data_IF_181437558796
#
_entry.id   IF_181437558796
#
_cell.length_a   1.000
_cell.length_b   1.000
_cell.length_c   1.000
_cell.angle_alpha   90.00
_cell.angle_beta   90.00
_cell.angle_gamma   90.00
#
_symmetry.space_group_name_H-M   'P 1'
#
loop_
_entity.id
_entity.type
_entity.pdbx_description
1 polymer ?
#
# COMPACT_ATOMS: atom_id res chain seq x y z
N UNK A 1 -39.57 0.81 -6.02
CA UNK A 1 -39.43 -0.08 -7.26
C UNK A 1 -38.25 -0.53 -7.53
N UNK A 2 -38.08 -1.26 -8.62
CA UNK A 2 -36.74 -2.55 -8.36
C UNK A 2 -35.67 -2.38 -9.58
N UNK A 3 -34.60 -1.47 -9.56
CA UNK A 3 -33.82 -1.37 -10.33
C UNK A 3 -32.62 -2.02 -10.60
N UNK A 4 -32.16 -2.22 -11.67
CA UNK A 4 -30.60 -3.18 -11.20
C UNK A 4 -29.57 -1.68 -11.45
N UNK A 5 -28.57 -2.19 -10.98
CA UNK A 5 -27.39 -1.09 -10.64
C UNK A 5 -26.81 -0.45 -12.36
N UNK A 6 -26.88 -1.82 -13.26
CA UNK A 6 -26.43 -1.31 -14.52
C UNK A 6 -27.58 -0.08 -14.91
N UNK A 7 -28.91 -0.35 -14.74
CA UNK A 7 -29.90 0.88 -15.26
C UNK A 7 -29.75 1.98 -14.18
N UNK A 8 -29.52 1.80 -13.38
CA UNK A 8 -29.78 3.24 -12.53
C UNK A 8 -29.52 4.70 -13.23
N UNK A 9 -28.50 4.52 -13.46
CA UNK A 9 -27.98 5.28 -14.08
C UNK A 9 -28.53 6.37 -15.51
N UNK A 10 -28.95 5.72 -16.36
CA UNK A 10 -29.98 5.77 -17.58
C UNK A 10 -31.37 6.55 -16.61
N UNK A 11 -32.17 5.80 -15.93
CA UNK A 11 -32.85 6.10 -14.97
C UNK A 11 -33.41 6.99 -14.14
N UNK A 12 -32.00 7.73 -13.56
CA UNK A 12 -31.68 8.83 -12.78
C UNK A 12 -31.51 9.64 -13.86
N UNK A 13 -30.96 9.80 -14.91
CA UNK A 13 -30.59 10.94 -16.06
C UNK A 13 -31.91 11.29 -16.75
N UNK A 14 -32.76 10.28 -16.84
CA UNK A 14 -34.49 10.68 -17.13
C UNK A 14 -35.07 11.27 -16.02
N UNK A 15 -35.24 10.89 -15.26
CA UNK A 15 -35.94 11.06 -13.86
C UNK A 15 -35.57 12.99 -13.92
N UNK A 16 -34.07 12.57 -13.49
CA UNK A 16 -33.36 13.71 -13.77
C UNK A 16 -33.95 14.84 -14.18
N UNK A 17 -34.06 14.77 -15.57
CA UNK A 17 -33.85 16.06 -16.90
C UNK A 17 -35.63 16.31 -16.32
N UNK A 18 -36.46 15.66 -16.10
CA UNK A 18 -38.22 15.69 -15.62
C UNK A 18 -38.21 16.87 -14.49
N UNK A 19 -37.26 16.41 -13.51
CA UNK A 19 -37.46 17.20 -12.45
C UNK A 19 -36.65 18.58 -12.59
N UNK A 20 -35.31 18.66 -13.12
CA UNK A 20 -35.07 19.62 -13.62
C UNK A 20 -35.32 20.47 -14.66
N UNK A 21 -36.00 20.18 -15.43
CA UNK A 21 -36.61 21.41 -16.94
C UNK A 21 -36.80 22.36 -16.00
N UNK A 22 -37.88 22.74 -15.02
CA UNK A 22 -38.37 24.02 -14.52
C UNK A 22 -36.78 24.76 -14.11
N UNK A 23 -36.45 24.06 -12.99
CA UNK A 23 -35.08 25.01 -12.84
C UNK A 23 -33.92 25.38 -13.94
N UNK A 24 -33.70 24.48 -15.09
CA UNK A 24 -33.18 24.93 -16.16
C UNK A 24 -33.60 25.84 -16.85
N UNK A 25 -35.33 26.15 -17.09
CA UNK A 25 -35.76 27.04 -17.68
C UNK A 25 -35.72 28.36 -16.78
N UNK A 26 -36.03 28.40 -15.43
CA UNK A 26 -35.61 29.82 -15.14
C UNK A 26 -33.62 30.18 -15.17
N UNK A 27 -33.37 29.17 -14.69
CA UNK A 27 -31.79 29.39 -15.01
C UNK A 27 -31.43 30.13 -16.68
N UNK A 28 -32.06 29.31 -17.63
CA UNK A 28 -32.15 29.78 -18.98
C UNK A 28 -32.90 31.37 -18.90
N UNK A 29 -33.84 31.53 -18.36
CA UNK A 29 -34.57 33.54 -18.19
C UNK A 29 -33.05 33.85 -17.80
N UNK A 30 -32.66 33.44 -16.22
CA UNK A 30 -31.57 34.26 -15.98
C UNK A 30 -30.54 34.59 -16.61
N UNK A 31 -30.28 33.78 -17.90
CA UNK A 31 -28.67 33.53 -18.69
C UNK A 31 -29.22 35.03 -19.57
N UNK A 32 -30.20 34.78 -19.74
CA UNK A 32 -30.83 35.67 -21.28
C UNK A 32 -31.20 37.15 -20.46
N UNK A 33 -31.59 37.21 -19.12
CA UNK A 33 -31.67 38.86 -18.39
C UNK A 33 -30.06 38.83 -18.07
N UNK A 34 -29.15 38.24 -17.81
CA UNK A 34 -27.87 38.75 -17.54
C UNK A 34 -27.28 38.88 -19.34
N UNK A 35 -27.42 38.62 -19.83
CA UNK A 35 -27.21 38.99 -20.87
C UNK A 35 -27.50 40.25 -21.92
N UNK A 36 -29.00 40.70 -21.37
CA UNK A 36 -29.70 41.96 -21.56
C UNK A 36 -28.98 42.44 -21.03
N UNK A 37 -29.07 42.89 -19.24
CA UNK A 37 -28.20 43.85 -18.33
C UNK A 37 -26.66 44.11 -19.03
N UNK A 38 -25.85 43.12 -19.58
CA UNK A 38 -24.89 43.36 -19.98
C UNK A 38 -24.48 44.08 -21.36
N UNK A 39 -25.66 44.09 -22.45
CA UNK A 39 -25.46 44.20 -23.62
C UNK A 39 -25.85 45.52 -23.08
N UNK A 40 -26.74 46.21 -22.78
CA UNK A 40 -27.06 47.47 -22.58
C UNK A 40 -26.08 48.11 -21.70
N UNK A 41 -25.31 47.60 -21.13
CA UNK A 41 -24.18 48.19 -20.29
C UNK A 41 -22.94 48.23 -21.22
N UNK A 42 -22.88 47.62 -22.15
CA UNK A 42 -21.88 47.52 -23.64
C UNK A 42 -22.28 48.78 -24.07
N UNK A 43 -23.27 48.82 -24.85
CA UNK A 43 -24.38 49.54 -25.71
C UNK A 43 -23.92 51.16 -24.92
N UNK A 44 -24.48 51.33 -23.60
CA UNK A 44 -24.04 52.67 -22.61
C UNK A 44 -22.63 52.84 -22.65
N UNK A 45 -22.09 52.15 -22.03
CA UNK A 45 -20.32 52.63 -22.08
C UNK A 45 -19.72 52.47 -23.31
N UNK A 46 -20.04 51.86 -25.41
CA UNK A 46 -19.31 52.38 -25.83
C UNK A 46 -19.69 54.02 -26.48
N UNK A 47 -21.17 53.86 -25.96
CA UNK A 47 -21.86 55.62 -26.70
C UNK A 47 -20.90 56.36 -25.15
N UNK A 48 -20.83 56.17 -24.51
CA UNK A 48 -20.17 56.77 -23.44
C UNK A 48 -19.14 57.23 -23.48
N UNK A 49 -18.18 56.27 -24.16
CA UNK A 49 -16.63 56.28 -24.41
C UNK A 49 -16.80 57.60 -25.68
N UNK A 50 -17.18 56.96 -26.70
CA UNK A 50 -17.67 57.83 -27.70
C UNK A 50 -17.86 59.40 -27.69
N UNK A 51 -18.93 59.69 -27.16
CA UNK A 51 -19.59 61.14 -26.49
C UNK A 51 -17.87 61.88 -26.11
N UNK A 52 -17.32 60.92 -25.14
CA UNK A 52 -16.11 61.47 -24.02
C UNK A 52 -15.15 61.77 -25.83
N UNK A 53 -14.44 61.04 -26.24
CA UNK A 53 -13.63 60.93 -27.27
C UNK A 53 -14.35 62.16 -28.51
N UNK A 54 -15.35 62.70 -28.48
CA UNK A 54 -15.90 63.55 -29.21
C UNK A 54 -15.62 64.37 -28.61
N UNK A 55 -16.21 64.57 -27.27
CA UNK A 55 -16.07 66.23 -26.54
C UNK A 55 -14.46 66.16 -26.05
N UNK A 56 -13.31 65.32 -25.85
CA UNK A 56 -12.14 65.15 -25.80
C UNK A 56 -11.41 66.20 -27.30
N UNK A 57 -11.89 66.42 -28.73
CA UNK A 57 -11.53 66.57 -30.26
C UNK A 57 -12.34 67.74 -30.41
N UNK A 58 -13.45 68.16 -29.55
CA UNK A 58 -14.16 69.50 -29.57
C UNK A 58 -14.10 70.64 -28.89
N UNK A 59 -13.84 70.19 -27.87
CA UNK A 59 -14.30 71.43 -26.30
C UNK A 59 -13.02 71.52 -25.85
N UNK A 60 -12.06 72.69 -25.89
CA UNK A 60 -10.71 73.53 -25.83
C UNK A 60 -11.14 74.11 -24.20
N UNK A 61 -12.02 74.06 -23.82
CA UNK A 61 -11.78 74.35 -22.05
C UNK A 61 -11.16 73.41 -21.26
N UNK A 62 -10.45 73.80 -20.44
CA UNK A 62 -9.32 72.28 -19.47
C UNK A 62 -10.19 71.83 -18.60
N UNK A 63 -11.63 72.30 -18.35
CA UNK A 63 -12.67 72.02 -17.56
C UNK A 63 -12.96 70.52 -17.47
N UNK A 64 -13.92 70.67 -19.01
CA UNK A 64 -14.80 69.62 -20.32
C UNK A 64 -13.33 68.87 -20.84
N UNK A 65 -12.19 69.07 -20.85
CA UNK A 65 -11.24 68.62 -21.55
C UNK A 65 -10.96 67.22 -19.99
N UNK A 66 -10.80 67.93 -19.20
CA UNK A 66 -10.38 66.78 -17.59
C UNK A 66 -11.55 65.72 -17.62
N UNK A 67 -12.42 66.44 -17.65
CA UNK A 67 -13.77 65.45 -17.57
C UNK A 67 -14.10 64.65 -18.81
N UNK A 68 -13.85 64.96 -20.30
CA UNK A 68 -13.83 63.90 -21.27
C UNK A 68 -12.87 62.84 -20.67
N UNK A 69 -11.85 63.02 -20.64
CA UNK A 69 -11.07 61.82 -20.54
C UNK A 69 -10.63 61.23 -19.35
N UNK A 70 -11.83 61.39 -17.71
CA UNK A 70 -11.44 60.65 -17.23
C UNK A 70 -12.76 59.58 -16.97
N UNK A 71 -14.56 60.92 -17.95
CA UNK A 71 -15.20 60.08 -18.56
C UNK A 71 -14.68 58.64 -19.39
N UNK A 72 -13.95 58.99 -20.56
CA UNK A 72 -13.42 58.18 -21.34
C UNK A 72 -12.55 56.58 -20.84
N UNK A 73 -12.01 57.27 -19.90
CA UNK A 73 -11.24 56.16 -19.37
C UNK A 73 -11.68 55.34 -18.57
N UNK A 74 -13.06 55.71 -17.64
CA UNK A 74 -13.78 54.49 -16.93
C UNK A 74 -14.70 53.95 -18.19
N UNK A 75 -15.27 54.42 -18.57
CA UNK A 75 -15.94 53.87 -19.63
C UNK A 75 -15.20 52.70 -20.05
N UNK A 76 -13.62 52.99 -21.06
CA UNK A 76 -13.18 51.66 -21.42
C UNK A 76 -12.80 50.92 -20.37
N UNK A 77 -12.72 50.98 -19.27
CA UNK A 77 -12.04 50.21 -18.11
C UNK A 77 -13.84 49.49 -17.78
N UNK A 78 -14.68 50.41 -17.79
CA UNK A 78 -15.76 49.30 -17.84
C UNK A 78 -16.18 48.37 -19.06
N UNK A 79 -16.10 49.05 -19.82
CA UNK A 79 -16.67 47.64 -21.11
C UNK A 79 -15.61 46.39 -21.00
N UNK A 80 -14.36 46.51 -20.99
CA UNK A 80 -12.99 45.69 -20.23
C UNK A 80 -13.57 44.67 -19.26
N UNK A 81 -14.06 45.35 -18.21
CA UNK A 81 -14.38 44.44 -17.12
C UNK A 81 -15.68 43.65 -17.76
N UNK A 82 -16.72 44.01 -18.11
CA UNK A 82 -18.45 43.48 -18.90
C UNK A 82 -17.46 42.31 -20.08
N UNK A 83 -16.92 42.56 -20.46
CA UNK A 83 -15.96 41.93 -21.67
C UNK A 83 -15.78 40.15 -21.07
N UNK A 84 -15.21 40.41 -19.72
CA UNK A 84 -14.76 39.16 -19.30
C UNK A 84 -15.49 38.12 -18.40
N UNK A 85 -16.87 38.70 -18.70
CA UNK A 85 -17.49 38.06 -17.75
C UNK A 85 -18.45 36.73 -19.25
N UNK A 86 -18.52 35.67 -18.53
CA UNK A 86 -18.62 34.33 -19.50
C UNK A 86 -19.82 34.32 -19.24
N UNK A 87 -21.03 34.38 -19.80
CA UNK A 87 -22.13 33.32 -19.59
C UNK A 87 -22.21 32.07 -19.63
N UNK A 88 -22.37 31.32 -18.73
CA UNK A 88 -22.30 30.02 -19.09
C UNK A 88 -23.39 29.31 -20.09
N UNK A 89 -23.34 28.34 -20.84
CA UNK A 89 -23.99 27.51 -21.80
C UNK A 89 -24.64 26.53 -21.10
N UNK A 90 -23.84 25.89 -20.30
CA UNK A 90 -24.52 24.76 -19.80
C UNK A 90 -25.07 25.09 -18.11
N UNK A 91 -25.82 24.58 -17.85
CA UNK A 91 -26.80 25.35 -16.70
C UNK A 91 -26.08 24.35 -15.37
N UNK A 92 -25.14 24.41 -14.79
CA UNK A 92 -24.85 23.97 -13.84
C UNK A 92 -24.90 24.76 -12.14
N UNK A 93 -24.79 24.04 -11.15
CA UNK A 93 -24.93 25.07 -9.52
C UNK A 93 -23.58 26.27 -9.75
N UNK A 94 -22.73 25.31 -10.05
CA UNK A 94 -20.91 25.73 -10.37
C UNK A 94 -20.94 27.19 -11.09
N UNK A 95 -21.04 27.08 -12.68
CA UNK A 95 -21.25 28.03 -13.60
C UNK A 95 -21.62 29.25 -13.10
N UNK A 96 -23.40 28.73 -12.63
CA UNK A 96 -24.37 29.74 -11.62
C UNK A 96 -23.58 30.87 -10.74
N UNK A 97 -22.64 30.10 -9.56
CA UNK A 97 -21.67 30.75 -8.62
C UNK A 97 -20.70 31.49 -9.50
N UNK A 98 -20.32 30.93 -10.26
CA UNK A 98 -19.24 31.84 -10.82
C UNK A 98 -19.33 33.19 -11.87
N UNK A 99 -21.17 32.91 -12.20
CA UNK A 99 -21.61 34.16 -13.17
C UNK A 99 -21.86 35.11 -11.79
N UNK A 100 -22.85 34.34 -10.94
CA UNK A 100 -23.07 35.11 -9.99
C UNK A 100 -22.02 36.25 -9.37
N UNK A 101 -20.59 35.90 -8.59
CA UNK A 101 -19.89 36.07 -8.52
C UNK A 101 -18.99 36.89 -8.83
N UNK A 102 -19.26 36.94 -10.43
CA UNK A 102 -18.48 37.95 -11.57
C UNK A 102 -19.23 39.00 -11.74
N UNK A 103 -20.56 39.12 -11.82
CA UNK A 103 -21.69 40.07 -12.04
C UNK A 103 -21.68 41.00 -10.94
N UNK A 104 -21.56 40.51 -9.54
CA UNK A 104 -21.46 41.18 -8.27
C UNK A 104 -20.19 42.42 -8.11
N UNK A 105 -18.88 41.41 -8.12
CA UNK A 105 -17.65 41.74 -8.14
C UNK A 105 -17.12 42.81 -9.42
N UNK A 106 -18.01 42.73 -10.40
CA UNK A 106 -18.13 43.65 -11.48
C UNK A 106 -18.68 44.96 -11.40
N UNK A 107 -20.47 44.88 -10.62
CA UNK A 107 -21.33 45.94 -9.82
C UNK A 107 -20.47 46.76 -8.86
N UNK A 108 -19.46 45.69 -8.17
CA UNK A 108 -18.91 46.65 -7.07
C UNK A 108 -18.30 47.60 -7.63
N UNK A 109 -17.18 46.92 -8.39
CA UNK A 109 -15.70 47.92 -9.30
C UNK A 109 -16.26 48.94 -9.82
N UNK A 110 -17.23 48.37 -10.81
CA UNK A 110 -18.15 49.88 -11.35
C UNK A 110 -18.91 50.81 -10.42
N UNK A 111 -18.99 50.16 -9.69
CA UNK A 111 -19.58 51.58 -8.50
C UNK A 111 -18.79 52.28 -7.77
N UNK A 112 -17.59 51.68 -7.28
CA UNK A 112 -16.66 52.44 -6.79
C UNK A 112 -15.64 53.36 -8.18
N UNK A 113 -15.45 52.88 -9.13
CA UNK A 113 -15.13 53.26 -10.15
C UNK A 113 -15.67 55.34 -10.57
N UNK A 114 -17.37 54.37 -10.38
CA UNK A 114 -18.10 56.05 -10.80
C UNK A 114 -17.96 56.54 -9.37
N UNK A 115 -18.00 56.41 -8.39
CA UNK A 115 -18.01 57.24 -7.06
C UNK A 115 -16.67 58.02 -7.07
N UNK A 116 -15.55 57.25 -7.38
CA UNK A 116 -14.36 58.01 -7.57
C UNK A 116 -14.01 59.51 -8.12
N UNK A 117 -14.59 58.83 -10.11
CA UNK A 117 -14.86 59.99 -10.89
C UNK A 117 -15.69 61.07 -10.75
N UNK A 118 -17.23 60.39 -10.02
CA UNK A 118 -17.98 61.71 -9.94
C UNK A 118 -17.27 62.94 -9.18
N UNK A 119 -16.36 63.08 -8.57
CA UNK A 119 -15.69 64.60 -8.25
C UNK A 119 -14.89 64.97 -9.26
N UNK A 120 -14.65 64.93 -10.14
CA UNK A 120 -13.61 64.99 -11.24
C UNK A 120 -14.77 65.50 -12.59
N UNK A 121 -15.90 65.09 -12.57
CA UNK A 121 -16.81 65.64 -13.91
C UNK A 121 -17.75 67.02 -13.58
N UNK A 122 -17.90 67.36 -12.43
CA UNK A 122 -18.35 68.65 -12.52
C UNK A 122 -19.50 69.04 -13.29
N UNK A 123 -20.57 68.72 -13.19
CA UNK A 123 -22.07 68.76 -14.04
C UNK A 123 -22.21 68.58 -15.28
N UNK A 124 -20.49 67.90 -15.97
CA UNK A 124 -21.22 68.07 -17.17
C UNK A 124 -21.25 67.17 -18.03
N UNK A 125 -21.41 65.61 -17.12
CA UNK A 125 -21.83 64.55 -17.31
C UNK A 125 -22.79 63.99 -16.48
N UNK A 126 -23.89 64.61 -15.57
CA UNK A 126 -24.59 64.62 -14.47
C UNK A 126 -25.38 63.42 -15.07
N UNK A 127 -26.38 63.97 -16.25
CA UNK A 127 -26.45 62.90 -16.89
C UNK A 127 -26.47 61.49 -17.04
N UNK A 128 -25.43 61.42 -17.94
CA UNK A 128 -24.72 60.35 -17.94
C UNK A 128 -24.23 59.43 -16.61
N UNK A 129 -23.83 60.05 -15.58
CA UNK A 129 -23.74 59.40 -14.64
C UNK A 129 -24.64 58.79 -14.16
N UNK A 130 -25.97 59.47 -14.25
CA UNK A 130 -27.33 58.54 -13.85
C UNK A 130 -27.36 58.02 -14.42
N UNK A 131 -27.53 57.35 -15.15
CA UNK A 131 -27.69 56.49 -16.38
C UNK A 131 -26.80 55.54 -16.02
N UNK A 132 -25.11 55.69 -15.66
CA UNK A 132 -23.98 54.79 -15.24
C UNK A 132 -24.59 54.05 -14.13
N UNK A 133 -25.09 54.94 -13.19
CA UNK A 133 -25.58 54.22 -11.56
C UNK A 133 -26.72 53.34 -12.15
N UNK A 134 -27.61 53.83 -12.87
CA UNK A 134 -28.73 52.50 -13.41
C UNK A 134 -28.47 51.21 -14.13
N UNK A 135 -27.40 51.45 -15.00
CA UNK A 135 -26.82 49.96 -15.27
C UNK A 135 -26.03 49.22 -14.81
N UNK A 136 -25.78 49.83 -13.58
CA UNK A 136 -24.38 49.33 -12.53
C UNK A 136 -25.75 48.24 -11.61
N UNK A 137 -26.62 48.85 -11.38
CA UNK A 137 -27.69 48.71 -10.57
C UNK A 137 -28.47 47.65 -11.34
N UNK A 138 -28.93 47.73 -12.69
CA UNK A 138 -29.49 46.69 -13.42
C UNK A 138 -28.64 45.54 -13.17
N UNK A 139 -26.78 45.39 -13.34
CA UNK A 139 -25.87 44.27 -13.80
C UNK A 139 -26.23 43.92 -11.61
N UNK A 140 -26.25 44.66 -10.64
CA UNK A 140 -26.14 44.16 -9.34
C UNK A 140 -27.98 43.88 -9.15
N UNK A 141 -28.53 43.51 -9.49
CA UNK A 141 -30.41 43.17 -9.62
C UNK A 141 -30.28 41.94 -10.58
N UNK A 142 -29.31 41.33 -11.32
CA UNK A 142 -29.26 40.21 -12.25
C UNK A 142 -28.71 39.52 -10.93
N UNK A 143 -27.25 39.76 -10.60
CA UNK A 143 -26.36 39.34 -9.55
C UNK A 143 -26.98 38.59 -8.21
N UNK A 144 -27.87 39.33 -8.20
CA UNK A 144 -29.03 39.18 -6.83
C UNK A 144 -30.28 38.70 -7.37
N UNK A 145 -31.00 38.18 -8.26
CA UNK A 145 -31.62 37.43 -8.88
C UNK A 145 -30.78 36.31 -8.61
N UNK A 146 -29.52 36.03 -9.33
CA UNK A 146 -29.17 34.49 -9.71
C UNK A 146 -28.77 34.11 -8.04
N UNK A 147 -28.73 34.92 -7.13
CA UNK A 147 -27.90 34.56 -6.00
C UNK A 147 -29.54 33.71 -5.22
N UNK A 148 -30.58 34.43 -5.22
CA UNK A 148 -32.07 34.19 -4.89
C UNK A 148 -32.03 32.82 -5.71
N UNK A 149 -31.68 32.86 -6.26
CA UNK A 149 -32.03 31.42 -7.51
C UNK A 149 -31.28 30.25 -6.94
N UNK A 150 -29.77 30.49 -6.83
CA UNK A 150 -29.03 29.66 -6.18
C UNK A 150 -29.39 29.33 -4.95
N UNK A 151 -29.92 29.92 -3.96
CA UNK A 151 -30.42 29.57 -2.31
C UNK A 151 -31.82 29.00 -2.36
N UNK A 152 -32.16 29.09 -3.43
CA UNK A 152 -34.23 28.13 -3.97
C UNK A 152 -33.89 27.49 -4.90
N UNK A 153 -34.38 27.24 -6.38
CA UNK A 153 -34.57 26.85 -7.49
C UNK A 153 -33.26 25.96 -7.60
N UNK A 154 -32.45 26.67 -6.73
CA UNK A 154 -30.64 26.18 -7.39
C UNK A 154 -30.43 25.02 -6.47
N UNK A 155 -30.49 25.06 -5.86
CA UNK A 155 -30.59 23.44 -4.54
C UNK A 155 -30.96 22.19 -5.47
N UNK A 156 -31.72 22.31 -6.22
CA UNK A 156 -32.03 20.64 -7.02
C UNK A 156 -31.06 20.84 -8.06
N UNK A 157 -30.31 21.99 -8.67
CA UNK A 157 -28.74 21.54 -9.29
C UNK A 157 -27.88 20.78 -8.46
N UNK A 158 -27.69 21.18 -7.21
CA UNK A 158 -26.31 20.73 -6.30
C UNK A 158 -27.28 19.30 -6.06
N UNK A 159 -28.08 19.04 -5.74
CA UNK A 159 -28.80 18.14 -5.55
C UNK A 159 -28.57 16.96 -6.80
N UNK A 160 -29.08 17.31 -7.57
CA UNK A 160 -28.88 16.56 -8.85
C UNK A 160 -26.99 16.17 -9.31
N UNK A 161 -26.41 17.10 -8.75
CA UNK A 161 -24.76 16.65 -8.83
C UNK A 161 -24.77 15.53 -8.14
N UNK A 162 -24.36 16.02 -6.43
CA UNK A 162 -24.60 14.94 -5.63
C UNK A 162 -24.80 13.13 -6.03
N UNK A 163 -25.85 13.38 -6.56
CA UNK A 163 -26.67 12.22 -7.01
C UNK A 163 -25.95 11.41 -8.21
N UNK A 164 -25.63 12.39 -9.19
CA UNK A 164 -24.76 12.08 -10.28
C UNK A 164 -23.31 11.43 -9.57
N UNK A 165 -22.85 12.31 -8.91
CA UNK A 165 -21.76 11.80 -8.25
C UNK A 165 -21.29 10.56 -7.37
N UNK A 166 -22.64 10.43 -6.51
CA UNK A 166 -22.94 8.90 -6.17
C UNK A 166 -22.65 7.82 -6.85
N UNK A 167 -23.67 7.85 -7.84
CA UNK A 167 -23.91 6.83 -9.28
C UNK A 167 -22.42 6.73 -10.07
N UNK A 168 -21.48 7.70 -9.96
CA UNK A 168 -20.21 7.86 -10.68
C UNK A 168 -19.19 6.57 -9.97
N UNK A 169 -19.29 7.21 -8.01
CA UNK A 169 -18.86 6.07 -7.27
C UNK A 169 -18.84 4.83 -7.30
N UNK A 170 -20.22 4.68 -7.31
CA UNK A 170 -20.75 3.36 -7.04
C UNK A 170 -19.83 2.39 -8.32
N UNK A 171 -19.92 3.12 -9.52
CA UNK A 171 -19.44 2.39 -10.96
C UNK A 171 -18.38 2.37 -10.80
N UNK A 172 -17.40 3.19 -10.20
CA UNK A 172 -16.01 3.20 -9.89
C UNK A 172 -15.72 1.90 -8.91
N UNK A 173 -16.07 1.73 -7.75
CA UNK A 173 -16.36 1.03 -6.84
C UNK A 173 -16.42 -0.70 -7.70
N UNK A 174 -17.85 -0.60 -8.88
CA UNK A 174 -18.01 -2.21 -8.75
C UNK A 174 -17.02 -2.39 -10.12
N UNK A 175 -16.23 -1.37 -10.74
CA UNK A 175 -14.79 -1.78 -11.35
C UNK A 175 -13.95 -2.51 -10.75
N UNK A 176 -13.73 -1.80 -9.38
CA UNK A 176 -12.56 -2.17 -8.78
C UNK A 176 -12.58 -3.66 -7.94
N UNK A 177 -14.02 -3.93 -7.29
CA UNK A 177 -14.17 -5.07 -6.84
C UNK A 177 -14.33 -6.03 -8.56
N UNK A 178 -14.53 -6.12 -9.65
CA UNK A 178 -14.53 -6.81 -10.42
C UNK A 178 -13.26 -7.35 -10.98
N UNK A 179 -12.79 -6.39 -10.55
CA UNK A 179 -10.72 -6.34 -11.05
C UNK A 179 -10.32 -7.25 -9.69
N UNK A 180 -10.73 -7.00 -8.42
CA UNK A 180 -10.44 -7.77 -7.99
C UNK A 180 -10.94 -8.99 -7.46
N UNK A 181 -12.19 -9.39 -7.77
CA UNK A 181 -12.73 -10.80 -8.03
C UNK A 181 -11.64 -11.61 -9.29
N UNK A 182 -11.33 -10.68 -10.24
CA UNK A 182 -10.56 -11.65 -11.14
C UNK A 182 -8.99 -11.67 -10.53
N UNK A 183 -8.59 -11.05 -10.03
CA UNK A 183 -7.06 -11.31 -9.26
C UNK A 183 -7.21 -12.87 -8.32
N UNK A 184 -8.06 -12.31 -7.58
CA UNK A 184 -8.62 -13.45 -6.15
C UNK A 184 -8.64 -15.06 -7.18
N UNK A 185 -9.47 -15.26 -8.11
CA UNK A 185 -9.53 -15.87 -8.67
C UNK A 185 -8.18 -16.65 -9.39
N UNK A 186 -7.79 -15.71 -10.35
CA UNK A 186 -6.10 -16.11 -10.74
C UNK A 186 -5.52 -16.35 -9.65
N UNK A 187 -4.98 -15.90 -8.35
CA UNK A 187 -4.52 -16.11 -7.08
C UNK A 187 -4.51 -17.58 -6.73
N UNK A 188 -6.21 -17.72 -6.78
CA UNK A 188 -6.87 -19.59 -6.25
C UNK A 188 -6.38 -20.45 -6.84
N UNK A 189 -6.36 -20.11 -8.73
CA UNK A 189 -5.38 -20.79 -9.76
C UNK A 189 -4.16 -21.28 -9.77
N UNK A 190 -3.06 -20.27 -9.28
CA UNK A 190 -1.88 -20.40 -9.05
C UNK A 190 -1.27 -21.12 -8.08
N UNK A 191 -2.45 -20.79 -6.65
CA UNK A 191 -2.48 -22.00 -5.12
C UNK A 191 -2.45 -23.05 -5.18
N UNK A 192 -3.57 -23.44 -6.21
CA UNK A 192 -4.00 -24.73 -6.82
C UNK A 192 -2.75 -25.40 -7.72
N UNK A 193 -2.28 -24.58 -8.82
CA UNK A 193 -1.05 -25.13 -9.09
C UNK A 193 0.24 -25.32 -8.38
N UNK A 194 0.49 -24.72 -7.82
CA UNK A 194 1.44 -25.15 -6.46
C UNK A 194 1.38 -26.23 -5.73
N UNK A 195 -0.20 -26.27 -5.09
CA UNK A 195 -0.35 -27.46 -4.64
C UNK A 195 -0.12 -28.88 -5.26
N UNK A 196 -0.66 -28.75 -6.73
CA UNK A 196 -0.57 -29.72 -7.17
C UNK A 196 1.06 -29.99 -7.66
N UNK A 197 1.71 -29.02 -7.93
CA UNK A 197 3.18 -29.66 -8.12
C UNK A 197 4.18 -30.31 -6.89
N UNK A 198 3.33 -29.82 -5.96
CA UNK A 198 4.42 -29.87 -4.51
C UNK A 198 3.78 -31.49 -4.16
N UNK A 199 2.50 -31.42 -4.39
CA UNK A 199 1.88 -33.15 -4.47
C UNK A 199 2.55 -34.27 -5.63
N UNK A 200 2.84 -33.31 -6.84
CA UNK A 200 3.51 -34.42 -7.70
C UNK A 200 5.05 -34.55 -7.09
N UNK A 201 5.60 -33.62 -6.78
CA UNK A 201 7.10 -33.74 -6.13
C UNK A 201 7.26 -35.02 -4.99
N UNK A 202 6.31 -34.49 -4.18
CA UNK A 202 6.22 -35.37 -3.20
C UNK A 202 6.14 -37.05 -3.42
N UNK A 203 5.69 -37.25 -4.48
CA UNK A 203 5.21 -38.83 -5.11
C UNK A 203 6.40 -38.92 -5.38
N UNK A 204 7.22 -38.51 -6.67
CA UNK A 204 8.86 -38.36 -6.96
C UNK A 204 9.23 -38.68 -5.25
N UNK A 205 9.47 -37.81 -4.48
CA UNK A 205 10.15 -38.16 -2.97
C UNK A 205 10.01 -39.73 -3.34
N UNK A 206 8.64 -39.74 -2.68
CA UNK A 206 8.51 -41.77 -2.61
C UNK A 206 8.57 -42.64 -3.29
N UNK A 207 8.53 -41.95 -4.64
CA UNK A 207 9.74 -43.25 -5.55
C UNK A 207 10.94 -43.06 -5.35
N UNK A 208 12.12 -42.13 -5.07
CA UNK A 208 13.25 -42.40 -5.39
C UNK A 208 13.46 -42.98 -3.57
N UNK A 209 12.69 -42.53 -2.63
CA UNK A 209 12.78 -42.86 -1.56
C UNK A 209 12.59 -44.21 -1.04
N UNK A 210 12.02 -45.19 -1.70
CA UNK A 210 11.03 -46.57 -2.03
C UNK A 210 12.40 -47.31 -2.50
N UNK A 211 13.57 -46.69 -2.78
CA UNK A 211 14.39 -47.64 -3.39
C UNK A 211 15.41 -48.25 -1.95
N UNK A 212 15.55 -49.54 -2.28
CA UNK A 212 16.09 -50.00 -0.90
C UNK A 212 17.69 -49.63 -0.50
N UNK A 213 18.64 -49.30 -1.72
CA UNK A 213 20.06 -48.82 -1.39
C UNK A 213 19.95 -47.46 -0.13
N UNK A 214 19.19 -46.32 -0.69
CA UNK A 214 18.55 -45.08 -0.49
C UNK A 214 18.23 -45.05 0.94
N UNK A 215 17.36 -46.34 1.27
CA UNK A 215 16.71 -46.40 2.14
C UNK A 215 17.37 -46.86 3.17
N UNK A 216 18.44 -47.72 2.94
CA UNK A 216 19.77 -48.21 3.69
C UNK A 216 20.52 -47.03 4.42
N UNK A 217 21.07 -46.61 3.30
CA UNK A 217 22.05 -45.28 3.46
C UNK A 217 21.44 -43.95 4.30
N UNK A 218 19.82 -43.68 4.76
CA UNK A 218 18.86 -43.17 5.28
C UNK A 218 18.69 -43.16 6.19
N UNK A 219 18.54 -44.70 6.94
CA UNK A 219 18.76 -45.37 7.82
C UNK A 219 19.90 -45.55 9.02
N UNK A 220 20.93 -45.54 8.20
CA UNK A 220 22.64 -45.73 8.77
C UNK A 220 22.54 -43.97 8.82
N UNK A 221 22.05 -43.35 8.40
CA UNK A 221 22.02 -41.51 8.60
C UNK A 221 21.81 -41.41 9.86
N UNK A 222 20.10 -41.89 10.02
CA UNK A 222 19.49 -41.78 11.16
C UNK A 222 20.00 -43.16 12.49
N UNK A 223 20.52 -43.83 12.37
CA UNK A 223 21.64 -43.78 13.40
C UNK A 223 22.51 -43.63 13.45
N UNK A 224 23.49 -42.84 12.55
CA UNK A 224 24.75 -41.91 13.37
C UNK A 224 24.28 -40.72 13.80
N UNK A 225 23.15 -39.92 13.49
CA UNK A 225 22.22 -38.90 14.36
C UNK A 225 22.29 -39.70 15.95
N UNK A 226 21.27 -40.85 15.97
CA UNK A 226 21.07 -41.35 16.97
C UNK A 226 21.81 -41.92 18.19
N UNK A 227 23.44 -42.27 17.63
CA UNK A 227 24.79 -42.26 18.11
C UNK A 227 25.45 -41.04 18.32
N UNK A 228 25.35 -39.96 17.70
CA UNK A 228 25.72 -38.46 17.95
C UNK A 228 25.02 -38.12 18.75
N UNK A 229 24.01 -38.02 19.19
CA UNK A 229 22.92 -37.59 20.33
C UNK A 229 23.58 -38.58 21.61
N UNK A 230 23.60 -40.04 21.55
CA UNK A 230 24.08 -40.33 22.55
C UNK A 230 25.23 -40.23 23.04
N UNK A 231 26.23 -39.85 22.12
CA UNK A 231 27.56 -39.84 22.81
C UNK A 231 27.66 -38.79 23.33
N UNK A 232 27.22 -37.45 22.80
CA UNK A 232 26.41 -35.98 23.60
C UNK A 232 26.20 -36.11 24.87
N UNK A 233 24.91 -37.16 25.34
CA UNK A 233 24.59 -37.32 26.64
C UNK A 233 25.47 -38.31 27.33
N UNK A 234 25.85 -39.17 26.69
CA UNK A 234 26.57 -40.24 27.77
C UNK A 234 28.07 -40.18 28.25
N UNK A 235 28.75 -39.43 26.95
CA UNK A 235 30.21 -38.97 26.67
C UNK A 235 30.37 -37.79 27.01
N UNK A 236 29.72 -37.05 27.12
CA UNK A 236 30.35 -35.89 27.20
C UNK A 236 29.42 -34.70 28.11
N UNK A 237 28.04 -35.55 28.42
CA UNK A 237 27.61 -34.48 29.80
C UNK A 237 28.20 -33.81 30.62
N UNK A 238 29.25 -34.21 31.20
CA UNK A 238 29.89 -33.14 32.57
C UNK A 238 31.32 -32.90 31.95
N UNK A 239 31.38 -33.47 30.60
CA UNK A 239 33.08 -33.26 30.39
C UNK A 239 33.20 -32.07 29.34
N UNK A 240 31.91 -31.52 28.74
CA UNK A 240 31.67 -30.53 28.24
C UNK A 240 32.43 -29.05 28.78
N UNK A 241 31.94 -28.78 29.75
CA UNK A 241 32.31 -27.09 30.71
C UNK A 241 33.75 -27.53 30.46
N UNK A 242 34.43 -28.70 31.19
CA UNK A 242 35.84 -29.04 31.30
C UNK A 242 36.90 -28.69 30.43
N UNK A 243 36.73 -29.84 29.51
CA UNK A 243 36.77 -29.34 28.22
C UNK A 243 37.29 -27.55 27.50
N UNK A 244 36.52 -27.43 27.47
CA UNK A 244 36.51 -25.59 27.05
C UNK A 244 37.44 -24.99 27.97
N UNK A 245 37.01 -25.63 29.54
CA UNK A 245 38.13 -24.31 30.12
C UNK A 245 39.48 -24.98 30.25
N UNK A 246 39.95 -25.60 29.93
CA UNK A 246 41.12 -26.77 29.38
C UNK A 246 41.91 -26.86 28.40
N UNK A 247 40.98 -26.07 27.33
CA UNK A 247 41.40 -25.03 25.78
C UNK A 247 42.06 -24.19 26.47
N UNK A 248 40.73 -23.49 26.82
CA UNK A 248 41.17 -22.12 27.44
C UNK A 248 42.31 -21.94 28.34
N UNK A 249 42.54 -22.83 29.25
CA UNK A 249 43.85 -22.85 30.02
C UNK A 249 45.42 -23.14 29.21
N UNK A 250 44.70 -23.96 28.46
CA UNK A 250 46.38 -24.24 27.25
C UNK A 250 46.38 -23.16 26.24
N UNK A 251 45.86 -21.91 25.42
CA UNK A 251 45.54 -21.04 25.08
C UNK A 251 46.24 -20.03 25.98
N UNK A 252 46.36 -19.67 26.95
CA UNK A 252 46.79 -19.09 28.43
C UNK A 252 48.47 -19.56 28.53
N UNK A 253 48.53 -20.66 28.15
CA UNK A 253 50.16 -21.35 28.91
C UNK A 253 49.67 -21.52 30.37
N UNK A 254 48.68 -22.09 30.52
CA UNK A 254 48.64 -22.02 32.22
C UNK A 254 48.95 -24.03 32.55
N UNK A 255 48.22 -24.43 31.23
CA UNK A 255 48.17 -26.13 30.98
C UNK A 255 49.18 -26.14 29.53
N UNK A 256 50.57 -26.89 29.82
CA UNK A 256 51.08 -27.52 28.59
C UNK A 256 50.28 -28.46 27.48
N UNK A 257 49.73 -28.05 26.70
CA UNK A 257 49.07 -28.91 25.38
C UNK A 257 50.09 -28.39 24.46
N UNK A 258 50.47 -29.72 23.55
CA UNK A 258 50.82 -29.73 22.31
C UNK A 258 49.74 -28.94 21.12
N UNK A 259 50.65 -28.54 20.52
CA UNK A 259 49.69 -27.87 19.18
C UNK A 259 48.82 -28.43 18.73
N UNK A 260 49.32 -30.10 18.19
CA UNK A 260 48.18 -30.71 17.43
C UNK A 260 47.15 -31.18 18.37
N UNK A 261 47.48 -30.97 20.33
CA UNK A 261 45.96 -31.29 20.85
C UNK A 261 45.29 -30.49 21.02
N UNK A 262 45.78 -29.18 20.88
CA UNK A 262 45.14 -27.80 20.75
C UNK A 262 44.10 -27.93 19.85
N UNK A 263 44.82 -28.40 18.73
CA UNK A 263 44.02 -28.00 16.99
C UNK A 263 42.74 -28.97 17.42
N UNK A 264 43.42 -30.54 17.84
CA UNK A 264 42.01 -31.30 18.05
C UNK A 264 41.12 -31.88 18.93
N UNK A 265 42.00 -30.83 20.08
CA UNK A 265 40.33 -30.17 21.42
C UNK A 265 39.54 -29.14 20.81
N UNK A 266 40.00 -28.33 19.91
CA UNK A 266 39.50 -27.27 19.50
C UNK A 266 38.17 -27.60 18.35
N UNK A 267 38.57 -28.41 17.79
CA UNK A 267 37.61 -29.56 16.68
C UNK A 267 36.47 -30.44 17.44
N UNK A 268 37.26 -31.12 18.52
CA UNK A 268 35.93 -32.12 19.23
C UNK A 268 35.19 -31.12 19.78
N UNK A 269 36.01 -30.39 20.12
CA UNK A 269 34.42 -29.25 21.28
C UNK A 269 33.14 -28.75 20.06
N UNK A 270 33.75 -27.99 18.86
CA UNK A 270 32.82 -27.81 18.01
C UNK A 270 31.46 -28.71 17.46
N UNK A 271 32.57 -30.07 16.79
CA UNK A 271 31.72 -30.98 16.38
C UNK A 271 32.28 -32.55 17.21
N UNK A 272 31.59 -32.70 18.18
CA UNK A 272 32.70 -33.98 19.44
C UNK A 272 32.61 -35.00 18.36
N UNK A 273 31.21 -35.91 17.69
CA UNK A 273 31.07 -36.99 17.43
C UNK A 273 31.62 -37.18 15.69
N UNK A 274 32.06 -36.38 15.31
CA UNK A 274 32.65 -36.14 13.93
C UNK A 274 33.89 -36.26 14.15
N UNK A 275 34.68 -35.03 14.87
CA UNK A 275 36.33 -35.61 15.29
C UNK A 275 36.22 -36.83 15.62
N UNK A 276 35.71 -36.89 16.59
CA UNK A 276 35.67 -38.58 17.26
C UNK A 276 35.98 -39.92 16.02
N UNK A 277 35.29 -39.53 15.10
CA UNK A 277 35.11 -40.56 13.87
C UNK A 277 35.96 -40.54 12.87
N UNK A 278 36.51 -39.20 13.05
CA UNK A 278 37.59 -39.21 11.58
C UNK A 278 39.19 -39.16 11.65
N UNK A 279 39.62 -39.35 13.13
CA UNK A 279 40.79 -39.44 13.47
C UNK A 279 40.95 -40.98 13.90
N UNK A 280 42.16 -41.30 13.56
CA UNK A 280 41.81 -42.92 13.62
C UNK A 280 42.09 -43.20 15.49
N UNK A 281 42.32 -42.50 16.16
CA UNK A 281 42.89 -43.11 17.11
C UNK A 281 41.71 -42.77 18.60
N UNK A 282 41.61 -43.42 19.11
CA UNK A 282 41.05 -44.25 20.15
C UNK A 282 41.92 -43.47 20.91
N UNK A 283 43.17 -43.25 21.02
CA UNK A 283 44.50 -42.98 21.84
C UNK A 283 44.91 -41.44 21.95
N UNK A 284 43.66 -40.25 20.75
CA UNK A 284 44.31 -38.94 20.50
C UNK A 284 43.65 -38.35 21.86
N UNK A 285 42.57 -38.82 21.89
CA UNK A 285 41.35 -38.28 23.33
C UNK A 285 41.79 -38.70 24.51
N UNK A 286 42.73 -39.97 24.72
CA UNK A 286 43.65 -40.42 25.60
C UNK A 286 44.77 -39.12 26.40
N UNK A 287 45.31 -38.70 25.89
CA UNK A 287 46.44 -37.41 26.23
C UNK A 287 45.20 -36.27 26.42
N UNK A 288 44.51 -36.46 25.91
CA UNK A 288 43.63 -34.83 26.39
C UNK A 288 42.84 -35.27 27.52
N UNK A 289 42.23 -36.39 27.68
CA UNK A 289 41.28 -36.89 28.81
C UNK A 289 42.32 -37.06 29.57
N UNK A 290 43.52 -37.23 29.86
CA UNK A 290 44.93 -37.92 30.97
C UNK A 290 45.23 -36.21 31.42
N UNK A 291 45.47 -35.29 30.41
CA UNK A 291 45.81 -34.33 30.62
C UNK A 291 44.70 -33.28 31.48
N UNK A 292 43.34 -33.33 31.10
CA UNK A 292 42.15 -33.19 31.76
C UNK A 292 42.46 -33.66 33.13
N UNK A 293 42.58 -34.82 33.62
CA UNK A 293 42.59 -35.71 34.91
C UNK A 293 43.87 -35.25 35.60
N UNK A 294 44.92 -34.84 34.97
CA UNK A 294 46.04 -34.06 35.43
C UNK A 294 45.82 -32.96 36.01
N UNK A 295 45.35 -31.74 35.19
CA UNK A 295 44.85 -30.22 35.62
C UNK A 295 43.57 -30.26 36.48
N UNK A 296 42.58 -31.89 36.55
CA UNK A 296 41.84 -31.77 37.95
C UNK A 296 43.00 -32.01 39.12
N UNK A 297 43.43 -32.89 38.86
CA UNK A 297 44.59 -33.41 40.11
C UNK A 297 44.98 -31.99 40.67
N UNK A 298 45.79 -31.51 39.91
CA UNK A 298 46.25 -29.94 40.40
C UNK A 298 45.67 -29.16 40.67
N UNK A 299 44.44 -29.03 41.09
CA UNK A 299 43.84 -27.87 41.49
C UNK A 299 43.47 -27.13 40.45
N UNK A 300 44.39 -26.62 39.10
CA UNK A 300 44.26 -25.62 38.40
C UNK A 300 43.22 -25.22 37.55
N UNK A 301 41.84 -26.22 37.24
CA UNK A 301 40.55 -26.04 37.07
C UNK A 301 39.60 -25.95 37.69
N UNK A 302 39.43 -25.28 39.10
CA UNK A 302 39.03 -24.39 39.87
C UNK A 302 37.23 -25.06 39.69
N UNK A 303 37.15 -26.37 39.82
CA UNK A 303 35.79 -26.66 39.72
C UNK A 303 35.42 -26.89 41.44
N UNK A 304 34.07 -26.83 41.98
CA UNK A 304 33.40 -27.49 43.19
C UNK A 304 33.82 -29.04 43.47
N UNK A 305 33.74 -29.52 44.34
CA UNK A 305 34.32 -30.86 44.95
C UNK A 305 33.40 -31.87 44.63
N UNK A 306 32.17 -31.57 44.27
CA UNK A 306 31.18 -32.37 43.44
C UNK A 306 30.98 -32.65 42.38
N UNK A 307 31.38 -31.36 41.19
CA UNK A 307 31.78 -31.51 39.74
C UNK A 307 32.98 -32.40 39.56
N UNK A 308 33.97 -31.64 40.19
CA UNK A 308 35.46 -32.61 40.13
C UNK A 308 35.17 -34.55 40.61
N UNK A 309 34.64 -34.38 41.36
CA UNK A 309 33.95 -35.87 41.35
C UNK A 309 33.19 -36.67 40.21
N UNK A 310 32.76 -35.96 39.68
CA UNK A 310 31.41 -36.54 38.67
C UNK A 310 32.40 -36.49 37.52
N UNK A 311 33.56 -35.67 37.21
CA UNK A 311 34.11 -35.55 36.29
C UNK A 311 34.87 -36.66 36.41
N UNK A 312 35.84 -37.18 37.64
CA UNK A 312 36.93 -37.94 37.25
C UNK A 312 35.74 -39.22 37.63
N UNK A 313 34.59 -39.58 37.76
CA UNK A 313 34.49 -40.63 38.03
C UNK A 313 33.76 -41.01 36.32
N UNK A 314 33.25 -39.83 35.45
CA UNK A 314 33.33 -39.99 34.00
C UNK A 314 34.42 -40.68 33.22
N UNK A 315 35.57 -39.67 33.76
CA UNK A 315 36.60 -39.96 33.07
C UNK A 315 37.29 -41.18 33.50
N UNK A 316 37.22 -41.70 34.41
CA UNK A 316 37.89 -42.96 34.71
C UNK A 316 36.77 -44.31 33.81
N UNK A 317 35.76 -44.13 33.66
CA UNK A 317 34.98 -44.89 33.01
C UNK A 317 35.28 -44.91 31.67
N UNK A 318 35.96 -43.89 30.99
CA UNK A 318 36.06 -43.86 29.78
C UNK A 318 37.52 -43.79 29.46
N UNK A 319 38.50 -44.22 30.27
CA UNK A 319 39.89 -44.34 30.21
C UNK A 319 39.90 -46.30 30.25
N UNK A 320 39.11 -46.22 31.16
CA UNK A 320 39.15 -47.89 31.63
C UNK A 320 38.20 -48.70 30.88
N UNK A 321 37.48 -48.36 30.33
CA UNK A 321 36.93 -49.52 29.38
C UNK A 321 36.82 -49.13 28.43
N UNK A 322 37.03 -50.71 27.23
CA UNK A 322 37.17 -50.30 26.07
C UNK A 322 35.61 -49.68 25.43
N UNK A 323 34.90 -48.91 25.77
CA UNK A 323 33.47 -48.52 25.76
C UNK A 323 33.80 -46.96 24.77
N UNK A 324 34.54 -46.60 24.64
CA UNK A 324 35.49 -45.55 23.63
C UNK A 324 35.46 -46.10 22.16
N UNK A 325 36.23 -47.34 22.17
CA UNK A 325 36.93 -47.92 21.09
C UNK A 325 35.66 -48.62 20.37
N UNK A 326 34.39 -49.18 21.55
CA UNK A 326 33.45 -49.89 21.25
C UNK A 326 32.55 -48.69 20.11
N UNK A 327 31.94 -47.49 20.76
CA UNK A 327 31.38 -46.79 20.17
C UNK A 327 31.87 -46.05 18.97
N UNK A 328 33.32 -46.06 18.95
CA UNK A 328 33.75 -45.64 17.73
C UNK A 328 34.35 -46.55 16.56
N UNK A 329 34.45 -47.52 17.22
CA UNK A 329 33.67 -49.07 16.07
C UNK A 329 32.82 -49.08 15.11
N UNK A 330 32.00 -49.30 16.22
CA UNK A 330 30.56 -48.73 15.51
C UNK A 330 30.17 -47.57 14.54
N UNK A 331 30.78 -46.23 15.15
CA UNK A 331 30.30 -45.17 14.23
C UNK A 331 31.28 -45.06 13.25
N UNK A 332 32.23 -45.82 12.87
CA UNK A 332 33.04 -45.97 11.90
C UNK A 332 32.98 -47.11 10.65
N UNK A 333 31.88 -48.54 11.57
CA UNK A 333 31.41 -49.21 10.86
C UNK A 333 30.13 -48.93 9.52
N UNK A 334 29.32 -48.09 10.33
CA UNK A 334 28.31 -47.36 9.95
C UNK A 334 28.83 -46.27 8.99
N UNK A 335 29.80 -45.46 8.98
CA UNK A 335 30.53 -44.48 8.31
C UNK A 335 30.72 -45.36 6.64
N UNK A 336 31.92 -46.11 7.14
CA UNK A 336 32.03 -47.26 5.82
C UNK A 336 30.97 -47.90 5.12
N UNK A 337 30.28 -48.06 6.05
CA UNK A 337 28.75 -48.61 4.90
C UNK A 337 28.35 -47.57 4.34
N UNK A 338 28.14 -47.03 4.73
CA UNK A 338 27.52 -45.48 4.09
C UNK A 338 28.39 -44.74 2.91
N UNK A 339 29.29 -44.92 3.18
CA UNK A 339 30.75 -44.72 1.91
C UNK A 339 30.47 -45.87 0.67
N UNK A 340 30.28 -47.13 1.35
CA UNK A 340 30.12 -48.03 0.08
C UNK A 340 28.92 -48.29 -0.33
N UNK A 341 27.77 -47.89 -0.20
CA UNK A 341 26.35 -47.32 -0.71
C UNK A 341 26.53 -46.21 -1.33
N UNK A 342 27.40 -45.31 -1.03
CA UNK A 342 27.27 -43.62 -1.99
C UNK A 342 28.21 -43.90 -2.97
N UNK A 343 28.89 -44.99 -3.07
CA UNK A 343 30.48 -45.18 -4.19
C UNK A 343 29.15 -45.80 -5.38
N UNK A 344 28.44 -46.64 -5.05
CA UNK A 344 27.33 -46.37 -6.30
C UNK A 344 26.99 -45.53 -6.78
N UNK A 345 26.86 -45.06 -7.92
CA UNK A 345 26.92 -44.08 -9.13
C UNK A 345 25.29 -43.66 -8.88
N UNK A 346 24.31 -44.80 -8.71
CA UNK A 346 22.90 -44.88 -9.15
C UNK A 346 22.20 -44.80 -7.70
N UNK A 347 22.61 -45.00 -6.37
CA UNK A 347 22.60 -44.72 -5.08
C UNK A 347 23.12 -43.04 -4.65
N UNK A 348 24.65 -42.27 -5.26
CA UNK A 348 24.78 -41.42 -5.44
C UNK A 348 23.75 -40.22 -6.01
N UNK A 349 23.61 -40.64 -7.22
CA UNK A 349 22.66 -39.64 -7.88
C UNK A 349 21.41 -40.02 -7.37
N UNK A 350 20.10 -40.98 -6.75
CA UNK A 350 19.56 -41.21 -6.07
C UNK A 350 19.55 -39.77 -4.28
N UNK A 351 20.58 -39.85 -4.06
CA UNK A 351 20.82 -39.36 -2.83
C UNK A 351 20.94 -37.55 -3.15
N UNK A 352 21.29 -37.12 -3.73
CA UNK A 352 21.44 -35.79 -4.50
C UNK A 352 19.97 -35.63 -5.23
N UNK A 353 19.56 -35.88 -5.68
CA UNK A 353 18.04 -36.20 -6.66
C UNK A 353 17.03 -35.83 -5.64
N UNK A 354 17.35 -36.47 -4.21
CA UNK A 354 16.42 -36.76 -3.40
C UNK A 354 16.89 -35.02 -2.83
N UNK A 355 17.49 -34.34 -2.39
CA UNK A 355 17.94 -33.27 -1.50
C UNK A 355 17.79 -31.96 -2.57
N UNK A 356 17.59 -32.13 -3.77
CA UNK A 356 17.10 -31.36 -4.59
C UNK A 356 15.50 -30.96 -5.02
N UNK A 357 14.78 -32.01 -4.34
CA UNK A 357 13.45 -32.72 -4.52
C UNK A 357 12.97 -31.75 -3.32
N UNK A 358 13.79 -32.44 -1.97
CA UNK A 358 12.80 -31.38 -0.50
C UNK A 358 13.36 -30.69 -0.97
N UNK A 359 14.21 -29.49 -1.21
CA UNK A 359 14.70 -28.12 -1.42
C UNK A 359 13.40 -27.55 -2.68
N UNK A 360 13.45 -28.41 -3.76
CA UNK A 360 11.94 -27.47 -4.44
C UNK A 360 10.53 -27.57 -3.60
N UNK A 361 10.34 -28.54 -2.96
CA UNK A 361 9.06 -28.86 -1.81
C UNK A 361 8.75 -27.97 -1.02
N UNK A 362 10.21 -27.25 -0.28
CA UNK A 362 10.32 -26.43 1.00
C UNK A 362 10.05 -24.80 0.46
N UNK A 363 10.46 -24.78 -0.81
CA UNK A 363 10.04 -23.23 -1.48
C UNK A 363 9.17 -23.42 -1.95
N UNK A 364 8.86 -24.53 -3.17
CA UNK A 364 6.97 -24.54 -3.20
C UNK A 364 6.32 -24.34 -2.05
N UNK A 365 6.32 -24.59 -0.72
CA UNK A 365 5.64 -24.63 0.71
C UNK A 365 5.64 -22.94 0.82
N UNK A 366 6.73 -22.30 0.46
CA UNK A 366 7.14 -21.34 1.11
C UNK A 366 6.03 -20.28 -0.16
N UNK A 367 5.91 -20.89 -1.35
CA UNK A 367 4.99 -20.12 -2.54
C UNK A 367 3.43 -19.92 -2.20
N UNK A 368 3.28 -21.10 -1.87
CA UNK A 368 2.05 -21.61 -1.42
C UNK A 368 1.74 -20.85 -0.39
N UNK A 369 2.23 -20.77 0.69
CA UNK A 369 2.28 -20.04 1.89
C UNK A 369 1.90 -18.34 1.38
N UNK A 370 2.56 -17.79 0.71
CA UNK A 370 2.50 -16.72 0.12
C UNK A 370 1.62 -16.49 -0.55
N UNK A 371 1.20 -17.02 -1.54
CA UNK A 371 0.10 -17.39 -2.10
C UNK A 371 -1.45 -17.46 -1.24
N UNK A 372 -1.22 -18.15 -0.51
CA UNK A 372 -2.54 -17.93 0.53
C UNK A 372 -2.77 -16.57 1.68
N UNK A 373 -1.70 -16.14 1.89
CA UNK A 373 -1.84 -15.13 2.38
C UNK A 373 -2.18 -14.06 1.49
N UNK A 374 -2.01 -13.40 0.37
CA UNK A 374 -2.27 -12.67 -1.17
C UNK A 374 -3.72 -12.94 -1.25
N UNK A 375 -3.84 -13.81 -1.20
CA UNK A 375 -5.50 -14.65 -1.72
C UNK A 375 -6.33 -14.07 -0.11
N UNK A 376 -5.98 -14.39 1.22
CA UNK A 376 -6.83 -13.69 2.30
C UNK A 376 -6.96 -12.41 2.26
N UNK A 377 -5.90 -11.55 1.62
CA UNK A 377 -5.64 -9.97 1.78
C UNK A 377 -6.77 -9.55 0.38
N UNK A 378 -6.50 -10.07 -0.99
CA UNK A 378 -7.71 -9.56 -1.57
C UNK A 378 -9.07 -10.23 -1.24
N UNK A 379 -9.32 -11.25 -0.64
CA UNK A 379 -10.93 -11.86 -0.54
C UNK A 379 -11.04 -10.88 1.05
N UNK A 380 -10.64 -10.30 1.73
CA UNK A 380 -10.66 -9.43 3.04
C UNK A 380 -10.79 -7.65 2.18
N UNK A 381 -10.49 -7.05 1.23
CA UNK A 381 -10.69 -6.29 0.45
C UNK A 381 -11.87 -6.40 -0.68
N UNK A 382 -12.03 -7.78 -1.11
CA UNK A 382 -13.26 -7.80 -1.31
C UNK A 382 -14.38 -7.36 -0.79
N UNK A 383 -14.09 -8.24 0.73
CA UNK A 383 -15.55 -7.95 1.52
C UNK A 383 -15.40 -6.49 1.72
N UNK A 384 -14.61 -5.59 2.23
CA UNK A 384 -14.92 -4.20 2.82
C UNK A 384 -15.04 -3.14 1.12
N UNK A 385 -14.61 -3.87 0.35
CA UNK A 385 -15.14 -2.79 -1.13
C UNK A 385 -16.94 -3.76 -1.36
N UNK A 386 -17.24 -4.32 -0.89
CA UNK A 386 -18.80 -4.95 -1.11
C UNK A 386 -19.26 -4.27 0.18
N UNK A 387 -19.29 -4.09 1.51
CA UNK A 387 -19.34 -3.21 2.55
C UNK A 387 -19.65 -2.05 2.16
N UNK A 388 -19.07 -1.46 1.13
CA UNK A 388 -19.02 -0.13 0.86
C UNK A 388 -19.59 0.29 -0.24
N UNK A 389 -19.48 -0.81 -1.57
CA UNK A 389 -20.67 -0.70 -2.46
C UNK A 389 -21.92 -1.05 -1.94
N UNK A 390 -22.41 -2.22 -0.35
CA UNK A 390 -23.52 -1.40 -0.25
C UNK A 390 -24.41 -0.31 0.29
N UNK A 391 -23.29 0.13 1.26
CA UNK A 391 -23.59 1.31 1.75
C UNK A 391 -23.86 2.80 1.13
N UNK A 392 -22.99 2.76 -0.68
CA UNK A 392 -23.12 3.89 -1.33
C UNK A 392 -25.02 3.45 -2.26
N UNK A 393 -25.06 2.00 -2.24
CA UNK A 393 -26.37 1.99 -2.36
C UNK A 393 -27.39 2.28 -1.93
N UNK A 394 -27.92 1.81 -0.67
CA UNK A 394 -28.41 2.80 -0.04
C UNK A 394 -28.63 3.92 0.33
N UNK A 395 -26.94 4.51 0.25
CA UNK A 395 -27.38 6.22 0.10
C UNK A 395 -27.78 7.00 -0.91
N UNK A 396 -27.63 5.72 -2.44
CA UNK A 396 -28.29 6.45 -3.61
C UNK A 396 -30.12 6.14 -3.28
N UNK A 397 -30.26 5.71 -2.97
CA UNK A 397 -31.51 4.91 -2.35
C UNK A 397 -32.40 6.36 -1.72
N UNK A 398 -31.79 6.11 -0.31
CA UNK A 398 -32.21 7.31 0.85
C UNK A 398 -32.40 8.87 -0.30
N UNK A 399 -30.95 9.42 -0.75
CA UNK A 399 -30.70 10.55 -1.45
C UNK A 399 -31.89 10.68 -3.00
N UNK A 400 -31.44 9.76 -3.61
CA UNK A 400 -33.71 9.52 -4.97
C UNK A 400 -34.63 9.38 -3.74
N UNK A 401 -35.14 9.10 -3.06
CA UNK A 401 -35.92 9.21 -1.84
C UNK A 401 -36.23 10.48 -1.57
N UNK A 402 -35.31 10.97 -1.07
CA UNK A 402 -35.03 12.57 -0.28
C UNK A 402 -35.28 13.45 -1.77
N UNK A 403 -34.59 13.52 -2.59
CA UNK A 403 -34.53 14.71 -4.03
C UNK A 403 -35.55 14.38 -4.79
N UNK A 404 -36.09 13.17 -5.25
CA UNK A 404 -36.87 12.92 -6.16
C UNK A 404 -38.36 11.99 -5.59
N UNK A 405 -38.53 12.20 -4.58
CA UNK A 405 -39.58 11.27 -3.86
C UNK A 405 -39.70 10.07 -4.25
N UNK A 406 -39.16 9.37 -5.00
CA UNK A 406 -39.36 8.14 -5.60
C UNK A 406 -38.39 7.07 -4.64
N UNK A 407 -39.24 6.09 -4.21
CA UNK A 407 -39.30 4.82 -3.68
C UNK A 407 -38.60 3.80 -4.17
N UNK A 408 -37.49 3.53 -4.51
CA UNK A 408 -36.22 3.00 -5.43
C UNK A 408 -35.63 1.58 -4.39
N UNK A 409 -35.56 0.64 -4.68
CA UNK A 409 -34.76 -0.36 -4.22
C UNK A 409 -33.28 -0.65 -5.80
N UNK A 410 -32.30 -0.84 -5.33
CA UNK A 410 -30.97 -0.86 -6.52
C UNK A 410 -30.98 -2.38 -6.35
N UNK A 411 -30.80 -3.55 -7.17
CA UNK A 411 -31.00 -4.82 -7.05
C UNK A 411 -29.12 -4.22 -7.85
N UNK A 412 -28.30 -5.77 -6.82
CA UNK A 412 -26.90 -5.47 -7.78
C UNK A 412 -26.66 -6.66 -9.07
#
# INVERSE_FOLDING_TARGET
MKIRVDEYDTWLDRELEKALRPTKNKAGKLSDDAHRALDEARGFFEELSRKADGNLSTKKDPISYRAARVVGRVARDALSSIEKIQIPQEVSWDSFKVLRDNLSNTARSLRESRNSTQREIHGLYLLDMLSFSGVVERIAKVGEKISQFLEGDGENLQRAKTLTSTVETIHQIGLQLNEKKKESIELERTREGLSSAIKQLSIELETITSNDSLKQVLEIEKELRKESREFRTDTLTHLRRPLRKLRDLSQRGEIALRSEEREALGEYIQSPYRSFLSRNSGPYLTPILTNLKSALDSGKMGLSHRKTTRVVVQLDQLTTTQHLAQKQGKGRNLLGQRQRLLHDPTCKNLYLERKIILKKIDDGKKDELQATERLRSAEEKIKALNKHFEELLVQAESKTKEYLSRDIQIER
#
